data_IF_035822692124
#
_entry.id   IF_035822692124
#
_cell.length_a   1.000
_cell.length_b   1.000
_cell.length_c   1.000
_cell.angle_alpha   90.00
_cell.angle_beta   90.00
_cell.angle_gamma   90.00
#
_symmetry.space_group_name_H-M   'P 1'
#
loop_
_entity.id
_entity.type
_entity.pdbx_description
1 polymer ?
2 polymer ?
3 polymer ?
4 non-polymer ?
5 water ?
#
# COMPACT_ATOMS: atom_id res chain seq x y z
N UNK A 10 8.57 -12.37 -7.64
CA UNK A 10 7.60 -11.21 -7.79
C UNK A 10 8.38 -9.89 -7.92
N UNK A 11 9.52 -9.75 -7.21
CA UNK A 11 10.44 -8.60 -7.30
C UNK A 11 10.02 -7.50 -6.33
N UNK A 12 9.38 -7.89 -5.23
CA UNK A 12 8.71 -7.01 -4.24
C UNK A 12 9.52 -6.99 -2.93
N UNK A 13 9.44 -5.91 -2.15
CA UNK A 13 9.83 -5.91 -0.71
C UNK A 13 8.62 -6.28 0.15
N UNK A 14 7.39 -6.03 -0.28
CA UNK A 14 6.23 -6.24 0.63
C UNK A 14 6.02 -7.73 0.81
N UNK A 15 5.45 -8.14 1.96
CA UNK A 15 5.38 -9.56 2.32
C UNK A 15 4.18 -10.30 1.70
N UNK A 16 4.40 -10.95 0.57
CA UNK A 16 3.29 -11.72 -0.09
C UNK A 16 2.68 -12.73 0.90
N UNK A 17 3.52 -13.51 1.57
CA UNK A 17 3.06 -14.59 2.48
C UNK A 17 2.15 -14.04 3.58
N UNK A 18 2.57 -12.96 4.23
CA UNK A 18 1.77 -12.32 5.30
C UNK A 18 0.45 -11.83 4.73
N UNK A 19 0.50 -11.24 3.54
CA UNK A 19 -0.70 -10.62 2.92
C UNK A 19 -1.67 -11.73 2.55
N UNK A 20 -1.16 -12.88 2.07
CA UNK A 20 -1.99 -14.08 1.80
C UNK A 20 -2.75 -14.47 3.07
N UNK A 21 -2.01 -14.53 4.16
CA UNK A 21 -2.55 -14.94 5.47
C UNK A 21 -3.60 -13.93 5.91
N UNK A 22 -3.35 -12.63 5.76
CA UNK A 22 -4.33 -11.60 6.16
C UNK A 22 -5.59 -11.75 5.31
N UNK A 23 -5.47 -11.97 4.00
CA UNK A 23 -6.68 -12.16 3.16
C UNK A 23 -7.48 -13.39 3.62
N UNK A 24 -6.80 -14.50 3.88
CA UNK A 24 -7.43 -15.78 4.31
C UNK A 24 -8.15 -15.54 5.64
N UNK A 25 -7.49 -14.87 6.58
CA UNK A 25 -7.98 -14.67 7.96
C UNK A 25 -9.22 -13.78 7.97
N UNK A 26 -9.29 -12.84 7.03
CA UNK A 26 -10.34 -11.81 6.96
C UNK A 26 -11.65 -12.39 6.46
N UNK A 27 -11.63 -13.59 5.87
CA UNK A 27 -12.86 -14.31 5.43
C UNK A 27 -13.60 -13.48 4.39
N UNK A 28 -12.88 -12.94 3.41
CA UNK A 28 -13.45 -12.02 2.39
C UNK A 28 -14.12 -12.87 1.31
N UNK A 29 -13.67 -14.11 1.17
CA UNK A 29 -14.22 -15.08 0.22
C UNK A 29 -13.85 -16.48 0.69
N UNK A 30 -14.50 -17.49 0.11
CA UNK A 30 -14.23 -18.89 0.44
C UNK A 30 -12.77 -19.18 0.12
N UNK A 31 -12.29 -18.77 -1.04
CA UNK A 31 -10.97 -19.17 -1.57
C UNK A 31 -10.27 -17.91 -2.08
N UNK A 32 -8.95 -17.94 -2.03
CA UNK A 32 -8.10 -16.84 -2.52
C UNK A 32 -7.11 -17.45 -3.49
N UNK A 33 -7.09 -16.98 -4.73
CA UNK A 33 -6.10 -17.41 -5.72
C UNK A 33 -4.69 -17.01 -5.34
N UNK A 34 -3.70 -17.76 -5.82
CA UNK A 34 -2.26 -17.55 -5.54
C UNK A 34 -1.79 -16.15 -5.99
N UNK A 35 -2.28 -15.66 -7.13
CA UNK A 35 -1.95 -14.34 -7.68
C UNK A 35 -2.48 -13.19 -6.84
N UNK A 36 -3.58 -13.38 -6.11
CA UNK A 36 -4.27 -12.26 -5.43
C UNK A 36 -3.31 -11.59 -4.46
N UNK A 37 -2.64 -12.31 -3.53
CA UNK A 37 -1.77 -11.64 -2.57
C UNK A 37 -0.53 -11.05 -3.25
N UNK A 38 -0.10 -11.63 -4.35
CA UNK A 38 1.03 -11.04 -5.12
C UNK A 38 0.62 -9.67 -5.68
N UNK A 39 -0.50 -9.61 -6.40
CA UNK A 39 -1.00 -8.35 -6.99
C UNK A 39 -1.19 -7.34 -5.87
N UNK A 40 -1.85 -7.76 -4.79
CA UNK A 40 -2.14 -6.83 -3.67
C UNK A 40 -0.84 -6.33 -3.06
N UNK A 41 0.13 -7.21 -2.77
CA UNK A 41 1.44 -6.79 -2.20
C UNK A 41 2.08 -5.73 -3.10
N UNK A 42 2.02 -5.91 -4.42
CA UNK A 42 2.65 -4.99 -5.38
C UNK A 42 1.96 -3.62 -5.33
N UNK A 43 0.63 -3.59 -5.13
CA UNK A 43 -0.12 -2.31 -5.17
C UNK A 43 0.21 -1.58 -3.87
N UNK A 44 0.19 -2.29 -2.75
CA UNK A 44 0.43 -1.64 -1.44
C UNK A 44 1.86 -1.12 -1.40
N UNK A 45 2.80 -1.85 -2.00
CA UNK A 45 4.21 -1.43 -2.07
C UNK A 45 4.34 -0.19 -2.95
N UNK A 46 3.67 -0.19 -4.11
CA UNK A 46 3.62 0.99 -5.01
C UNK A 46 3.13 2.20 -4.22
N UNK A 47 2.05 2.01 -3.45
CA UNK A 47 1.44 3.17 -2.77
C UNK A 47 2.36 3.67 -1.67
N UNK A 48 2.92 2.79 -0.85
CA UNK A 48 3.93 3.16 0.16
C UNK A 48 5.05 3.94 -0.53
N UNK A 49 5.60 3.44 -1.63
CA UNK A 49 6.71 4.12 -2.32
C UNK A 49 6.33 5.55 -2.73
N UNK A 50 5.14 5.78 -3.31
CA UNK A 50 4.71 7.12 -3.78
C UNK A 50 4.65 8.06 -2.58
N UNK A 51 4.05 7.61 -1.46
CA UNK A 51 3.94 8.48 -0.26
C UNK A 51 5.33 8.77 0.31
N UNK A 52 6.18 7.74 0.48
CA UNK A 52 7.51 7.91 1.09
C UNK A 52 8.40 8.78 0.23
N UNK A 53 8.29 8.67 -1.09
CA UNK A 53 9.03 9.56 -1.99
C UNK A 53 8.66 11.02 -1.71
N UNK A 54 7.37 11.35 -1.71
CA UNK A 54 6.91 12.74 -1.46
C UNK A 54 7.27 13.18 -0.04
N UNK A 55 7.03 12.35 0.96
CA UNK A 55 7.29 12.72 2.37
C UNK A 55 8.79 12.90 2.59
N UNK A 56 9.61 12.04 2.03
CA UNK A 56 11.08 12.24 2.05
C UNK A 56 11.50 13.55 1.41
N UNK A 57 10.93 13.91 0.27
CA UNK A 57 11.28 15.20 -0.39
C UNK A 57 10.90 16.35 0.56
N UNK A 58 9.73 16.28 1.19
CA UNK A 58 9.29 17.31 2.15
C UNK A 58 10.29 17.40 3.27
N UNK A 59 10.81 16.26 3.77
CA UNK A 59 11.80 16.23 4.87
C UNK A 59 13.10 16.93 4.41
N UNK A 60 13.60 16.61 3.23
CA UNK A 60 14.78 17.31 2.65
C UNK A 60 14.50 18.82 2.58
N UNK A 61 13.34 19.20 2.02
CA UNK A 61 12.96 20.62 1.84
C UNK A 61 13.00 21.30 3.21
N UNK A 62 12.66 20.56 4.28
CA UNK A 62 12.57 21.05 5.69
C UNK A 62 13.94 20.97 6.39
N UNK A 63 15.00 20.60 5.66
CA UNK A 63 16.39 20.45 6.20
C UNK A 63 16.39 19.43 7.33
N UNK A 64 15.68 18.32 7.16
CA UNK A 64 15.62 17.23 8.16
C UNK A 64 16.20 15.96 7.56
N UNK A 65 16.67 15.05 8.40
CA UNK A 65 17.25 13.76 7.93
C UNK A 65 16.29 12.61 8.22
N UNK A 66 15.10 12.91 8.76
CA UNK A 66 14.06 11.86 8.96
C UNK A 66 12.67 12.45 8.73
N UNK A 67 11.80 11.60 8.21
CA UNK A 67 10.38 11.90 7.98
C UNK A 67 9.71 11.94 9.36
N UNK A 68 9.02 13.04 9.66
CA UNK A 68 8.14 13.19 10.85
C UNK A 68 6.71 13.36 10.35
N UNK A 69 5.70 13.23 11.23
CA UNK A 69 4.31 13.29 10.79
C UNK A 69 3.96 14.50 9.93
N UNK A 70 4.50 15.69 10.26
CA UNK A 70 4.22 16.93 9.49
C UNK A 70 4.60 16.72 8.02
N UNK A 71 5.68 16.00 7.75
CA UNK A 71 6.16 15.80 6.36
C UNK A 71 5.16 14.92 5.61
N UNK A 72 4.54 13.95 6.29
CA UNK A 72 3.54 13.07 5.60
C UNK A 72 2.27 13.88 5.35
N UNK A 73 1.87 14.69 6.34
CA UNK A 73 0.67 15.54 6.23
C UNK A 73 0.84 16.44 5.01
N UNK A 74 2.02 17.04 4.84
CA UNK A 74 2.28 18.00 3.75
C UNK A 74 2.29 17.28 2.40
N UNK A 75 2.90 16.10 2.30
CA UNK A 75 3.04 15.35 1.04
C UNK A 75 1.65 14.89 0.58
N UNK A 76 0.81 14.42 1.51
CA UNK A 76 -0.55 13.93 1.17
C UNK A 76 -1.43 15.12 0.79
N UNK A 77 -1.42 16.16 1.61
CA UNK A 77 -2.23 17.38 1.36
C UNK A 77 -1.89 18.00 0.02
N UNK A 78 -0.61 18.09 -0.35
CA UNK A 78 -0.18 18.69 -1.63
C UNK A 78 -0.57 17.80 -2.81
N UNK A 79 -0.97 16.56 -2.58
CA UNK A 79 -1.23 15.66 -3.74
C UNK A 79 -2.73 15.42 -3.88
N UNK A 80 -3.34 15.86 -4.97
CA UNK A 80 -4.82 15.80 -5.08
C UNK A 80 -5.26 14.32 -5.00
N UNK A 81 -4.57 13.40 -5.67
CA UNK A 81 -5.05 11.98 -5.67
C UNK A 81 -4.78 11.29 -4.33
N UNK A 82 -3.60 11.51 -3.72
CA UNK A 82 -3.28 10.86 -2.43
C UNK A 82 -4.23 11.39 -1.36
N UNK A 83 -4.61 12.67 -1.42
CA UNK A 83 -5.54 13.26 -0.43
C UNK A 83 -6.89 12.56 -0.56
N UNK A 84 -7.36 12.39 -1.79
CA UNK A 84 -8.64 11.68 -2.10
C UNK A 84 -8.54 10.25 -1.57
N UNK A 85 -7.40 9.59 -1.78
CA UNK A 85 -7.30 8.15 -1.40
C UNK A 85 -7.24 8.00 0.11
N UNK A 86 -6.43 8.83 0.79
CA UNK A 86 -5.99 8.54 2.18
C UNK A 86 -6.70 9.45 3.17
N UNK A 87 -7.29 10.54 2.70
CA UNK A 87 -8.01 11.53 3.52
C UNK A 87 -7.06 12.53 4.13
N UNK A 88 -7.51 13.23 5.16
CA UNK A 88 -6.67 14.21 5.90
C UNK A 88 -5.77 13.45 6.87
N UNK A 89 -4.54 13.94 7.04
CA UNK A 89 -3.59 13.47 8.08
C UNK A 89 -3.69 14.43 9.26
N UNK A 90 -4.03 13.88 10.42
CA UNK A 90 -4.10 14.58 11.71
C UNK A 90 -2.77 14.46 12.45
N UNK A 91 -2.30 15.59 12.97
CA UNK A 91 -1.07 15.70 13.80
C UNK A 91 -1.39 16.58 15.01
N UNK B 8 -6.07 -4.48 12.19
CA UNK B 8 -4.79 -3.69 12.10
C UNK B 8 -3.58 -4.63 12.17
N UNK B 9 -2.74 -4.64 11.13
CA UNK B 9 -1.53 -5.49 11.03
C UNK B 9 -0.30 -4.59 10.96
N UNK B 10 0.89 -5.14 11.21
CA UNK B 10 2.16 -4.35 11.09
C UNK B 10 2.83 -4.70 9.75
N UNK B 11 3.13 -3.66 9.01
CA UNK B 11 3.94 -3.72 7.77
C UNK B 11 5.25 -2.94 7.94
N UNK B 12 5.57 -2.54 9.16
CA UNK B 12 6.52 -1.43 9.37
C UNK B 12 7.94 -1.79 8.87
N UNK B 13 8.49 -2.98 9.15
CA UNK B 13 9.83 -3.35 8.64
C UNK B 13 9.81 -3.20 7.11
N UNK B 14 8.73 -3.62 6.47
CA UNK B 14 8.61 -3.65 4.99
C UNK B 14 8.47 -2.21 4.46
N UNK B 15 7.68 -1.39 5.13
CA UNK B 15 7.62 0.08 4.85
C UNK B 15 9.04 0.66 4.95
N UNK B 16 9.81 0.26 5.96
CA UNK B 16 11.20 0.74 6.19
C UNK B 16 12.09 0.37 5.00
N UNK B 17 12.03 -0.89 4.56
CA UNK B 17 12.78 -1.37 3.38
C UNK B 17 12.46 -0.52 2.15
N UNK B 18 11.20 -0.22 1.89
CA UNK B 18 10.78 0.62 0.72
C UNK B 18 11.32 2.03 0.93
N UNK B 19 11.16 2.57 2.13
CA UNK B 19 11.72 3.92 2.40
C UNK B 19 13.20 3.99 2.00
N UNK B 20 14.03 3.04 2.41
CA UNK B 20 15.48 3.08 2.14
C UNK B 20 15.78 2.89 0.65
N UNK B 21 14.93 2.23 -0.14
CA UNK B 21 15.10 2.23 -1.62
C UNK B 21 14.89 3.64 -2.19
N UNK B 22 13.82 4.32 -1.79
CA UNK B 22 13.46 5.62 -2.44
C UNK B 22 14.28 6.77 -1.84
N UNK B 23 14.61 6.70 -0.57
CA UNK B 23 15.51 7.70 0.07
C UNK B 23 16.51 7.03 1.00
N UNK B 24 17.66 6.61 0.45
CA UNK B 24 18.64 5.87 1.25
C UNK B 24 19.15 6.61 2.48
N UNK B 25 19.11 7.93 2.47
CA UNK B 25 19.73 8.79 3.51
C UNK B 25 18.67 9.37 4.45
N UNK B 26 17.40 9.00 4.29
CA UNK B 26 16.33 9.60 5.14
C UNK B 26 15.72 8.53 6.03
N UNK B 27 15.60 8.86 7.30
CA UNK B 27 14.96 7.96 8.27
C UNK B 27 13.52 8.30 8.50
N UNK B 28 12.96 7.75 9.55
CA UNK B 28 11.52 7.95 9.84
C UNK B 28 11.27 7.78 11.33
N UNK B 29 10.48 8.68 11.89
CA UNK B 29 10.11 8.63 13.32
C UNK B 29 9.08 7.53 13.57
N UNK B 30 8.96 7.08 14.83
CA UNK B 30 7.98 6.06 15.24
C UNK B 30 6.56 6.55 14.92
N UNK B 31 6.26 7.82 15.15
CA UNK B 31 4.89 8.35 14.88
C UNK B 31 4.64 8.40 13.38
N UNK B 32 5.65 8.77 12.58
CA UNK B 32 5.49 8.84 11.12
C UNK B 32 5.29 7.41 10.60
N UNK B 33 6.04 6.47 11.14
CA UNK B 33 5.89 5.06 10.74
C UNK B 33 4.49 4.57 11.11
N UNK B 34 3.97 4.97 12.27
CA UNK B 34 2.60 4.64 12.69
C UNK B 34 1.58 5.10 11.65
N UNK B 35 1.72 6.33 11.13
CA UNK B 35 0.83 6.86 10.06
C UNK B 35 0.99 6.05 8.76
N UNK B 36 2.22 5.73 8.35
CA UNK B 36 2.44 4.96 7.12
C UNK B 36 1.73 3.60 7.27
N UNK B 37 1.88 2.98 8.44
CA UNK B 37 1.36 1.62 8.66
C UNK B 37 -0.18 1.70 8.63
N UNK B 38 -0.76 2.76 9.18
CA UNK B 38 -2.23 3.00 9.13
C UNK B 38 -2.71 3.09 7.68
N UNK B 39 -1.95 3.77 6.81
CA UNK B 39 -2.35 3.96 5.39
C UNK B 39 -2.47 2.58 4.74
N UNK B 40 -1.45 1.75 4.93
CA UNK B 40 -1.38 0.41 4.30
C UNK B 40 -2.57 -0.40 4.79
N UNK B 41 -2.89 -0.34 6.08
CA UNK B 41 -4.01 -1.14 6.64
C UNK B 41 -5.34 -0.66 6.03
N UNK B 42 -5.54 0.65 5.97
CA UNK B 42 -6.75 1.27 5.37
C UNK B 42 -6.94 0.83 3.93
N UNK B 43 -5.88 0.87 3.12
CA UNK B 43 -6.01 0.54 1.68
C UNK B 43 -6.22 -0.96 1.53
N UNK B 44 -5.51 -1.76 2.31
CA UNK B 44 -5.68 -3.24 2.30
C UNK B 44 -7.17 -3.57 2.46
N UNK B 45 -7.78 -2.96 3.47
CA UNK B 45 -9.19 -3.22 3.88
C UNK B 45 -10.16 -2.76 2.79
N UNK B 46 -9.98 -1.55 2.24
CA UNK B 46 -10.79 -1.08 1.09
C UNK B 46 -10.68 -2.04 -0.09
N UNK B 47 -9.47 -2.48 -0.48
CA UNK B 47 -9.35 -3.38 -1.65
C UNK B 47 -9.96 -4.75 -1.31
N UNK B 48 -9.76 -5.21 -0.08
CA UNK B 48 -10.21 -6.56 0.30
C UNK B 48 -11.73 -6.52 0.39
N UNK B 49 -12.32 -5.45 0.93
CA UNK B 49 -13.81 -5.33 0.97
C UNK B 49 -14.40 -5.24 -0.44
N UNK B 50 -13.81 -4.43 -1.32
CA UNK B 50 -14.30 -4.32 -2.71
C UNK B 50 -14.16 -5.69 -3.39
N UNK B 51 -13.08 -6.40 -3.08
CA UNK B 51 -12.76 -7.70 -3.74
C UNK B 51 -13.80 -8.73 -3.35
N UNK B 52 -14.20 -8.70 -2.08
CA UNK B 52 -15.25 -9.54 -1.49
C UNK B 52 -16.55 -9.37 -2.28
N UNK B 53 -16.91 -8.12 -2.56
CA UNK B 53 -18.14 -7.80 -3.32
C UNK B 53 -18.03 -8.34 -4.74
N UNK B 54 -16.92 -8.09 -5.42
CA UNK B 54 -16.78 -8.51 -6.82
C UNK B 54 -16.86 -10.05 -6.92
N UNK B 55 -16.29 -10.78 -5.98
CA UNK B 55 -16.24 -12.27 -5.99
C UNK B 55 -17.65 -12.87 -6.01
N UNK B 56 -18.60 -12.23 -5.31
CA UNK B 56 -20.02 -12.66 -5.27
C UNK B 56 -20.67 -12.65 -6.67
N UNK B 57 -20.08 -12.00 -7.68
CA UNK B 57 -20.68 -11.95 -9.04
C UNK B 57 -20.21 -13.14 -9.86
N UNK B 58 -19.16 -13.80 -9.42
CA UNK B 58 -18.43 -14.77 -10.28
C UNK B 58 -19.08 -16.14 -10.13
N UNK B 59 -18.82 -17.01 -11.11
CA UNK B 59 -19.26 -18.43 -11.08
C UNK B 59 -18.71 -19.06 -9.79
N UNK B 60 -17.42 -18.85 -9.52
CA UNK B 60 -16.69 -19.39 -8.34
C UNK B 60 -16.50 -18.30 -7.29
N UNK B 61 -16.59 -18.63 -5.98
CA UNK B 61 -16.53 -17.63 -4.91
C UNK B 61 -15.08 -17.31 -4.46
N UNK B 62 -14.21 -17.02 -5.42
CA UNK B 62 -12.74 -16.92 -5.22
C UNK B 62 -12.33 -15.46 -5.42
N UNK B 63 -11.38 -14.98 -4.62
CA UNK B 63 -10.73 -13.69 -4.94
C UNK B 63 -9.48 -14.04 -5.72
N UNK B 64 -9.38 -13.68 -6.98
CA UNK B 64 -8.14 -13.88 -7.75
C UNK B 64 -7.47 -12.52 -7.97
N UNK B 65 -6.34 -12.54 -8.65
CA UNK B 65 -5.69 -11.28 -9.07
C UNK B 65 -6.67 -10.45 -9.93
N UNK B 66 -7.62 -11.09 -10.60
CA UNK B 66 -8.64 -10.36 -11.41
C UNK B 66 -9.55 -9.49 -10.52
N UNK B 67 -9.97 -10.01 -9.38
CA UNK B 67 -10.85 -9.26 -8.46
C UNK B 67 -10.01 -8.12 -7.86
N UNK B 68 -8.73 -8.36 -7.57
CA UNK B 68 -7.87 -7.32 -6.92
C UNK B 68 -7.74 -6.20 -7.93
N UNK B 69 -7.41 -6.53 -9.18
CA UNK B 69 -7.26 -5.53 -10.25
C UNK B 69 -8.53 -4.68 -10.36
N UNK B 70 -9.70 -5.30 -10.38
CA UNK B 70 -10.95 -4.51 -10.52
C UNK B 70 -11.09 -3.60 -9.28
N UNK B 71 -10.84 -4.14 -8.09
CA UNK B 71 -10.96 -3.40 -6.82
C UNK B 71 -10.01 -2.20 -6.87
N UNK B 72 -8.81 -2.39 -7.41
CA UNK B 72 -7.78 -1.31 -7.51
C UNK B 72 -8.32 -0.21 -8.42
N UNK B 73 -8.90 -0.61 -9.55
CA UNK B 73 -9.44 0.35 -10.55
C UNK B 73 -10.63 1.13 -9.99
N UNK B 74 -11.41 0.54 -9.07
CA UNK B 74 -12.60 1.20 -8.48
C UNK B 74 -12.21 2.11 -7.32
N UNK B 75 -11.30 1.67 -6.47
CA UNK B 75 -10.96 2.30 -5.17
C UNK B 75 -9.93 3.42 -5.35
N UNK B 76 -8.92 3.23 -6.21
CA UNK B 76 -7.86 4.25 -6.38
C UNK B 76 -8.34 5.33 -7.34
N UNK B 77 -7.97 6.60 -7.10
CA UNK B 77 -8.10 7.63 -8.12
C UNK B 77 -7.41 7.19 -9.42
N UNK B 78 -7.87 7.71 -10.55
CA UNK B 78 -7.59 7.12 -11.86
C UNK B 78 -6.11 7.07 -12.17
N UNK B 79 -5.34 8.13 -11.88
CA UNK B 79 -3.90 8.12 -12.30
C UNK B 79 -3.09 7.17 -11.41
N UNK B 80 -3.39 7.13 -10.11
CA UNK B 80 -2.75 6.12 -9.22
C UNK B 80 -3.20 4.72 -9.65
N UNK B 81 -4.49 4.56 -9.95
CA UNK B 81 -5.04 3.25 -10.34
C UNK B 81 -4.21 2.69 -11.50
N UNK B 82 -4.02 3.49 -12.53
CA UNK B 82 -3.31 3.06 -13.76
C UNK B 82 -1.93 2.53 -13.41
N UNK B 83 -1.17 3.24 -12.57
CA UNK B 83 0.22 2.84 -12.22
C UNK B 83 0.17 1.61 -11.31
N UNK B 84 -0.75 1.57 -10.35
CA UNK B 84 -0.88 0.42 -9.45
C UNK B 84 -1.18 -0.84 -10.29
N UNK B 85 -2.03 -0.74 -11.30
CA UNK B 85 -2.44 -1.93 -12.09
C UNK B 85 -1.22 -2.45 -12.84
N UNK B 86 -0.39 -1.54 -13.33
CA UNK B 86 0.84 -1.90 -14.08
C UNK B 86 1.76 -2.71 -13.15
N UNK B 87 1.96 -2.21 -11.94
CA UNK B 87 2.81 -2.88 -10.91
C UNK B 87 2.20 -4.23 -10.53
N UNK B 88 0.90 -4.29 -10.26
CA UNK B 88 0.27 -5.55 -9.87
C UNK B 88 0.43 -6.58 -10.98
N UNK B 89 0.13 -6.18 -12.21
CA UNK B 89 0.16 -7.10 -13.38
C UNK B 89 1.58 -7.65 -13.55
N UNK B 90 2.57 -6.78 -13.47
CA UNK B 90 4.00 -7.15 -13.65
C UNK B 90 4.38 -8.16 -12.56
N UNK B 91 4.01 -7.91 -11.30
CA UNK B 91 4.39 -8.82 -10.19
C UNK B 91 3.77 -10.19 -10.43
N UNK B 92 2.53 -10.24 -10.89
CA UNK B 92 1.83 -11.55 -11.05
C UNK B 92 2.46 -12.29 -12.22
N UNK B 93 2.77 -11.58 -13.30
CA UNK B 93 3.45 -12.18 -14.47
C UNK B 93 4.75 -12.84 -14.02
N UNK B 94 5.58 -12.14 -13.25
CA UNK B 94 6.91 -12.64 -12.80
C UNK B 94 6.75 -13.80 -11.81
N UNK B 95 5.74 -13.73 -10.96
CA UNK B 95 5.47 -14.82 -10.02
C UNK B 95 4.98 -16.06 -10.79
N UNK B 96 4.13 -15.84 -11.77
CA UNK B 96 3.53 -16.91 -12.59
C UNK B 96 4.63 -17.64 -13.34
N UNK B 97 5.59 -16.90 -13.86
CA UNK B 97 6.74 -17.56 -14.51
C UNK B 97 7.50 -18.24 -13.36
N UNK C 3 7.78 13.55 22.80
CA UNK C 3 8.79 13.34 21.76
C UNK C 3 8.50 12.04 20.98
N UNK C 4 9.36 11.77 20.00
CA UNK C 4 9.05 10.88 18.86
C UNK C 4 10.36 10.22 18.46
N UNK C 5 10.73 9.13 19.15
CA UNK C 5 11.94 8.40 18.82
C UNK C 5 11.88 7.81 17.40
N UNK C 6 13.05 7.55 16.83
CA UNK C 6 13.13 6.93 15.49
C UNK C 6 12.42 5.59 15.57
N UNK C 7 11.83 5.18 14.46
CA UNK C 7 11.37 3.80 14.28
C UNK C 7 12.53 2.83 14.58
X LIG D 1 6.71 -4.12 14.12
X LIG D 1 5.55 -3.29 14.26
X LIG D 1 7.63 -3.54 13.06
X LIG D 1 8.80 -2.95 13.58
X LIG D 1 8.05 -4.53 12.02
X LIG D 1 7.06 -4.63 11.02
#
# INVERSE_FOLDING_TARGET
KKATSRSSKAGLQFPVGRIARFLKAGKYAERVGAGAPVYLAAVLEYLAAEVLELAGNAARDNKKTRIVPRHIQLAVRNDEELSKLLGDVTIAN
KKRSKKNVETYKIYIFKVLKQVHPDIGISSKAMGIMNSFINDIFEKLAQESSKLARYNKKPTITSREIQTAVRLVLPGELAKHAVSEGTKAVTKFTSS
EENDPDY
GOL C1 O1 C2 O2 C3 O3
#
